data_IF_266368118797
#
_entry.id   IF_266368118797
#
_cell.length_a   1.000
_cell.length_b   1.000
_cell.length_c   1.000
_cell.angle_alpha   90.00
_cell.angle_beta   90.00
_cell.angle_gamma   90.00
#
_symmetry.space_group_name_H-M   'P 1'
#
loop_
_entity.id
_entity.type
_entity.pdbx_description
1 polymer ?
#
# COMPACT_ATOMS: atom_id res chain seq x y z
N UNK A 1 24.28 -31.64 -8.03
CA UNK A 1 24.76 -31.13 -8.46
C UNK A 1 23.34 -30.25 -8.17
N UNK A 2 22.74 -29.94 -8.23
CA UNK A 2 22.28 -28.88 -8.16
C UNK A 2 22.29 -28.15 -7.54
N UNK A 3 21.72 -27.25 -7.36
CA UNK A 3 21.53 -26.28 -6.98
C UNK A 3 20.79 -24.82 -7.42
N UNK A 4 20.24 -24.18 -7.87
CA UNK A 4 19.63 -23.47 -8.29
C UNK A 4 18.69 -22.81 -7.44
N UNK A 5 18.80 -23.73 -6.12
CA UNK A 5 17.44 -23.74 -6.07
C UNK A 5 17.32 -22.46 -5.24
N UNK A 6 17.99 -22.32 -4.30
CA UNK A 6 17.80 -21.13 -3.19
C UNK A 6 17.73 -19.45 -3.93
N UNK A 7 18.21 -19.44 -5.19
CA UNK A 7 17.92 -18.08 -5.47
C UNK A 7 16.93 -17.82 -6.21
N UNK A 8 15.74 -18.73 -6.32
CA UNK A 8 14.57 -18.91 -6.90
C UNK A 8 13.77 -18.71 -5.78
N UNK A 9 14.12 -19.00 -4.75
CA UNK A 9 12.94 -19.03 -3.61
C UNK A 9 13.02 -17.76 -3.06
N UNK A 10 14.10 -16.90 -3.17
CA UNK A 10 14.16 -15.78 -2.78
C UNK A 10 13.27 -14.25 -3.70
N UNK A 11 13.00 -15.02 -5.07
CA UNK A 11 12.49 -13.87 -6.16
C UNK A 11 11.19 -14.48 -6.11
N UNK A 12 10.37 -15.41 -4.98
CA UNK A 12 9.07 -15.92 -4.82
C UNK A 12 8.50 -15.20 -3.51
N UNK A 13 9.65 -14.41 -2.65
CA UNK A 13 9.19 -14.19 -1.69
C UNK A 13 8.53 -12.31 -1.35
N UNK A 14 8.70 -12.06 -2.85
CA UNK A 14 8.38 -10.75 -2.87
C UNK A 14 6.81 -10.47 -3.59
N UNK A 15 6.43 -9.35 -3.12
CA UNK A 15 5.73 -8.78 -4.33
C UNK A 15 5.85 -8.28 -5.88
N UNK A 16 5.04 -8.47 -6.43
CA UNK A 16 4.65 -7.87 -7.70
C UNK A 16 4.99 -6.92 -7.90
N UNK A 17 6.41 -5.62 -9.05
CA UNK A 17 7.05 -4.65 -8.56
C UNK A 17 5.52 -3.57 -9.26
N UNK A 18 4.48 -4.18 -10.09
CA UNK A 18 3.20 -3.52 -10.98
C UNK A 18 1.88 -4.40 -10.92
N UNK A 19 0.85 -3.89 -10.31
CA UNK A 19 -0.35 -4.77 -10.56
C UNK A 19 -1.46 -3.80 -11.05
N UNK A 20 -1.90 -4.20 -12.66
CA UNK A 20 -3.08 -3.79 -12.89
C UNK A 20 -4.47 -4.13 -12.17
N UNK A 21 -4.91 -2.86 -11.88
CA UNK A 21 -6.65 -3.02 -11.13
C UNK A 21 -7.59 -3.10 -11.90
N UNK A 22 -7.68 -1.81 -12.99
CA UNK A 22 -8.75 -1.61 -14.36
C UNK A 22 -7.74 -0.97 -15.10
N UNK A 23 -9.41 -0.28 -16.17
CA UNK A 23 -8.34 0.56 -17.26
C UNK A 23 -7.95 1.68 -16.73
N UNK A 24 -6.76 1.97 -17.01
CA UNK A 24 -6.44 3.26 -16.22
C UNK A 24 -5.70 3.55 -15.29
N UNK A 25 -6.11 2.55 -14.51
CA UNK A 25 -6.13 2.47 -12.57
C UNK A 25 -4.74 0.98 -12.38
N UNK A 26 -3.66 1.45 -12.50
CA UNK A 26 -3.01 0.64 -11.59
C UNK A 26 -1.64 1.14 -10.33
N UNK A 27 -1.24 -0.36 -9.61
CA UNK A 27 -0.48 -0.05 -9.15
C UNK A 27 1.06 -0.24 -8.97
N UNK A 28 1.68 0.87 -9.03
CA UNK A 28 3.45 0.92 -9.33
C UNK A 28 4.04 0.65 -8.11
N UNK A 29 5.15 -0.04 -7.73
CA UNK A 29 5.81 0.31 -6.54
C UNK A 29 6.64 2.09 -6.31
N UNK A 30 6.74 2.52 -5.23
CA UNK A 30 7.25 3.37 -5.35
C UNK A 30 8.89 3.61 -5.50
N UNK A 31 9.13 4.59 -6.29
CA UNK A 31 10.44 4.60 -6.48
C UNK A 31 10.83 5.81 -5.95
N UNK A 32 12.18 6.19 -5.98
CA UNK A 32 12.70 7.58 -5.49
C UNK A 32 12.37 8.57 -6.53
N UNK A 33 12.84 8.77 -7.74
CA UNK A 33 12.15 9.22 -8.67
C UNK A 33 10.52 9.69 -8.65
N UNK A 34 9.82 9.08 -7.40
CA UNK A 34 8.53 9.13 -7.56
C UNK A 34 7.69 10.41 -5.96
N UNK A 35 9.28 10.89 -6.29
CA UNK A 35 9.11 11.65 -4.71
C UNK A 35 8.74 12.87 -5.07
N UNK A 36 8.72 14.09 -5.36
CA UNK A 36 8.69 14.91 -6.13
C UNK A 36 6.88 15.01 -6.37
N UNK A 37 6.75 14.24 -7.03
CA UNK A 37 4.87 14.23 -7.21
C UNK A 37 4.35 14.04 -6.58
N UNK A 38 4.92 12.46 -5.37
CA UNK A 38 4.29 12.46 -4.46
C UNK A 38 4.11 13.43 -3.46
N UNK A 39 5.24 14.54 -3.03
CA UNK A 39 5.33 15.12 -1.85
C UNK A 39 4.04 16.28 -1.98
N UNK A 40 4.62 16.49 -3.45
CA UNK A 40 3.47 17.82 -4.17
C UNK A 40 2.13 17.22 -3.54
N UNK A 41 1.95 16.19 -3.99
CA UNK A 41 0.00 15.39 -3.48
C UNK A 41 -0.02 15.38 -1.94
N UNK A 42 0.91 15.07 -0.85
CA UNK A 42 0.72 14.92 0.44
C UNK A 42 0.28 16.55 0.70
N UNK A 43 1.25 17.73 0.27
CA UNK A 43 1.22 18.84 0.75
C UNK A 43 -0.12 19.53 0.57
N UNK A 44 -0.66 19.16 -1.03
CA UNK A 44 -1.94 19.90 -1.39
C UNK A 44 -3.19 19.16 -0.61
N UNK A 45 -3.20 17.93 -0.05
CA UNK A 45 -3.65 17.41 0.59
C UNK A 45 -3.70 17.37 2.11
N UNK A 46 -2.51 18.17 2.84
CA UNK A 46 -2.17 17.93 4.34
C UNK A 46 -3.29 17.78 5.13
N UNK A 47 -4.48 18.96 4.84
CA UNK A 47 -5.19 19.53 6.00
C UNK A 47 -6.07 17.91 6.10
N UNK A 48 -6.30 17.33 4.81
CA UNK A 48 -7.60 16.62 4.36
C UNK A 48 -6.54 15.37 5.19
N UNK A 49 -5.62 14.98 5.17
CA UNK A 49 -4.58 13.65 5.24
C UNK A 49 -4.64 13.50 6.75
N UNK A 50 -4.22 14.24 7.25
CA UNK A 50 -3.81 14.93 8.83
C UNK A 50 -4.99 14.20 9.78
N UNK A 51 -5.91 14.59 9.75
CA UNK A 51 -7.53 13.75 10.66
C UNK A 51 -7.30 12.59 10.60
N UNK A 52 -6.45 11.44 9.64
CA UNK A 52 -6.27 9.87 9.80
C UNK A 52 -4.91 9.76 9.41
N UNK A 53 -4.03 9.96 9.18
CA UNK A 53 -3.16 9.82 9.33
C UNK A 53 -1.72 10.96 10.30
N UNK A 54 -1.44 9.88 11.48
CA UNK A 54 -0.82 10.75 11.97
C UNK A 54 0.48 10.52 11.58
N UNK A 55 1.45 10.01 11.07
CA UNK A 55 2.61 9.89 10.81
C UNK A 55 2.88 10.98 9.60
N UNK A 56 1.82 11.80 8.97
CA UNK A 56 1.98 12.68 8.03
C UNK A 56 2.88 13.77 7.94
N UNK A 57 2.84 14.30 9.67
CA UNK A 57 3.43 15.69 9.62
C UNK A 57 4.92 15.41 10.01
N UNK A 58 5.40 13.81 10.05
CA UNK A 58 7.03 13.71 9.90
C UNK A 58 7.45 14.10 8.65
N UNK A 59 6.50 13.85 7.47
CA UNK A 59 6.99 14.10 5.93
C UNK A 59 7.08 15.47 5.76
N UNK A 60 8.12 16.71 5.99
CA UNK A 60 7.83 18.11 5.94
C UNK A 60 8.31 18.48 4.66
N UNK A 61 9.16 18.03 4.00
CA UNK A 61 10.27 18.12 3.17
C UNK A 61 10.50 17.01 2.33
N UNK A 62 10.66 17.28 1.15
CA UNK A 62 10.97 16.42 -0.28
C UNK A 62 12.25 15.85 0.43
N UNK A 63 13.40 15.94 1.29
CA UNK A 63 14.34 15.31 1.72
C UNK A 63 13.54 13.96 2.50
N UNK A 64 12.87 14.46 3.29
CA UNK A 64 11.67 13.28 4.34
C UNK A 64 11.39 11.90 3.08
N UNK A 65 10.64 12.47 2.21
CA UNK A 65 9.79 11.76 1.55
C UNK A 65 10.79 10.76 0.64
N UNK A 66 12.20 11.36 0.59
CA UNK A 66 12.87 10.71 -0.09
C UNK A 66 13.26 9.38 0.64
N UNK A 67 13.40 9.61 2.26
CA UNK A 67 14.04 9.20 3.06
C UNK A 67 12.81 7.97 3.35
N UNK A 68 11.72 8.27 3.04
CA UNK A 68 10.53 7.43 4.04
C UNK A 68 10.13 6.19 1.91
N UNK A 69 10.63 6.77 0.97
CA UNK A 69 10.41 6.09 0.07
C UNK A 69 11.57 4.60 -0.26
N UNK A 70 13.25 5.55 0.42
CA UNK A 70 14.43 4.81 0.43
C UNK A 70 13.65 3.71 1.34
N UNK A 71 13.14 3.44 2.51
CA UNK A 71 12.79 2.88 3.92
C UNK A 71 12.18 2.10 3.22
N UNK A 72 10.88 2.06 2.27
CA UNK A 72 9.87 1.13 2.00
C UNK A 72 10.77 0.34 0.89
N UNK A 73 12.09 0.66 -0.09
CA UNK A 73 12.05 0.31 -1.18
C UNK A 73 13.40 -1.24 -0.26
N UNK A 74 14.37 -0.25 0.79
CA UNK A 74 14.70 -1.15 1.86
C UNK A 74 13.93 -2.71 2.48
N UNK A 75 12.56 -2.55 2.72
CA UNK A 75 11.63 -3.12 3.61
C UNK A 75 11.00 -3.89 2.32
N UNK A 76 10.91 -3.68 0.92
CA UNK A 76 10.91 -4.36 -0.23
C UNK A 76 11.79 -5.48 -0.26
N UNK A 77 13.29 -5.11 -0.35
CA UNK A 77 14.04 -5.87 -0.50
C UNK A 77 14.26 -7.04 0.13
N UNK A 78 13.79 -7.02 1.72
CA UNK A 78 14.06 -7.73 2.74
C UNK A 78 12.73 -8.41 3.09
N UNK A 79 11.50 -8.30 2.00
CA UNK A 79 10.33 -8.79 2.23
C UNK A 79 9.75 -9.07 3.31
N UNK A 80 9.61 -7.61 3.57
CA UNK A 80 8.79 -7.30 4.81
C UNK A 80 7.79 -6.38 4.84
N UNK A 81 7.63 -5.91 3.66
CA UNK A 81 6.75 -4.82 3.15
C UNK A 81 6.73 -4.42 1.50
N UNK A 82 5.70 -3.90 1.44
CA UNK A 82 5.74 -2.94 -0.48
C UNK A 82 4.68 -1.93 -0.15
N UNK A 83 5.27 -0.55 -0.66
CA UNK A 83 4.44 0.18 -0.74
C UNK A 83 4.39 0.84 -2.68
N UNK A 84 2.61 0.77 -2.51
CA UNK A 84 2.65 1.27 -4.18
C UNK A 84 1.98 2.64 -4.49
N UNK A 85 2.84 3.60 -5.58
CA UNK A 85 2.05 4.28 -5.61
C UNK A 85 0.33 3.95 -6.45
N UNK A 86 -0.52 4.44 -6.03
CA UNK A 86 -1.94 4.24 -6.74
C UNK A 86 -1.58 5.39 -7.94
N UNK A 87 -2.10 5.01 -9.24
CA UNK A 87 -1.82 5.87 -10.73
C UNK A 87 -3.16 5.69 -11.07
N UNK A 88 -3.37 6.52 -11.71
CA UNK A 88 -4.86 7.09 -12.10
C UNK A 88 -4.63 7.77 -13.20
N UNK A 89 -4.55 7.10 -14.76
CA UNK A 89 -4.19 7.75 -16.23
C UNK A 89 -3.09 8.05 -16.02
N UNK A 90 -1.64 7.44 -15.37
CA UNK A 90 -0.54 7.77 -15.29
C UNK A 90 -0.14 8.89 -13.84
N UNK A 91 -1.04 8.94 -13.31
CA UNK A 91 -0.83 10.19 -12.31
C UNK A 91 -1.35 9.69 -10.96
N UNK A 92 -0.09 9.98 -10.05
CA UNK A 92 -0.15 9.37 -8.49
C UNK A 92 -1.31 10.17 -7.68
N UNK A 93 -2.30 9.25 -7.32
CA UNK A 93 -3.26 9.39 -6.76
C UNK A 93 -3.78 9.12 -5.13
N UNK A 94 -2.80 8.25 -4.82
CA UNK A 94 -2.53 7.61 -3.19
C UNK A 94 -1.50 6.59 -3.58
N UNK A 95 -1.25 6.18 -2.17
CA UNK A 95 -0.72 5.27 -1.92
C UNK A 95 -1.46 3.98 -1.47
N UNK A 96 -1.06 2.61 -1.74
CA UNK A 96 -1.47 1.51 -1.07
C UNK A 96 -0.44 0.36 -0.47
N UNK A 97 -0.64 0.06 0.17
CA UNK A 97 1.01 -0.90 0.52
C UNK A 97 0.63 -2.34 1.72
N UNK A 98 1.67 -3.02 1.46
CA UNK A 98 1.47 -4.11 2.89
C UNK A 98 2.55 -3.61 4.10
N UNK A 99 1.97 -2.71 5.31
CA UNK A 99 3.14 -2.35 6.03
C UNK A 99 4.11 -2.89 6.96
N UNK A 100 3.61 -4.62 7.09
CA UNK A 100 4.08 -5.79 7.11
C UNK A 100 3.84 -6.77 6.62
N UNK A 101 5.03 -7.40 6.68
CA UNK A 101 4.38 -8.62 5.75
C UNK A 101 5.75 -10.03 6.35
N UNK A 102 4.23 -10.64 6.76
CA UNK A 102 5.12 -11.89 7.42
C UNK A 102 4.89 -12.95 6.59
N UNK A 103 5.78 -13.74 5.85
CA UNK A 103 5.54 -14.69 5.49
C UNK A 103 5.42 -16.48 5.72
N UNK A 104 5.97 -16.37 7.15
CA UNK A 104 6.17 -17.50 8.56
C UNK A 104 4.94 -17.39 8.52
N UNK A 105 3.80 -16.41 9.34
CA UNK A 105 2.98 -16.79 9.91
C UNK A 105 1.71 -16.50 8.14
N UNK A 106 2.05 -16.06 6.77
CA UNK A 106 1.03 -15.76 5.79
C UNK A 106 -0.11 -14.84 6.15
N UNK A 107 0.56 -14.03 6.69
CA UNK A 107 0.04 -12.51 7.31
C UNK A 107 0.50 -11.25 7.00
N UNK A 108 -0.49 -10.35 6.56
CA UNK A 108 0.12 -9.14 5.98
C UNK A 108 -0.99 -8.24 6.76
N UNK A 109 -0.60 -6.50 6.79
CA UNK A 109 -0.94 -5.34 6.99
C UNK A 109 -1.47 -4.24 5.81
N UNK A 110 -2.12 -4.05 5.43
CA UNK A 110 -2.76 -2.97 4.86
C UNK A 110 -2.65 -1.57 5.06
N UNK A 111 -2.22 -0.48 5.15
CA UNK A 111 -2.58 0.87 4.57
C UNK A 111 -2.49 1.36 3.76
N UNK A 112 -3.11 2.28 3.57
CA UNK A 112 -3.40 3.51 2.37
C UNK A 112 -3.97 4.72 2.64
N UNK A 113 -3.62 5.56 1.57
CA UNK A 113 -4.60 6.92 1.73
C UNK A 113 -5.02 7.53 -0.10
N UNK A 114 -5.95 8.28 0.18
CA UNK A 114 -6.03 8.85 -1.29
C UNK A 114 -6.47 10.54 -1.02
N UNK A 115 -5.72 11.27 -1.80
CA UNK A 115 -6.33 12.32 -2.34
C UNK A 115 -7.72 12.61 -2.11
N UNK A 116 -7.88 13.54 -1.81
CA UNK A 116 -9.92 14.32 -1.30
C UNK A 116 -10.07 13.93 -2.40
N UNK A 117 -9.67 14.68 -3.48
CA UNK A 117 -10.64 14.56 -4.65
C UNK A 117 -10.79 13.67 -5.81
N UNK A 118 -10.04 12.36 -5.32
CA UNK A 118 -10.21 11.08 -5.93
C UNK A 118 -11.01 10.06 -4.99
N UNK A 119 -11.68 10.35 -4.09
CA UNK A 119 -12.83 10.03 -2.86
C UNK A 119 -14.42 9.74 -3.89
N UNK A 120 -14.85 8.45 -3.14
CA UNK A 120 -15.72 8.13 -3.85
C UNK A 120 -16.36 7.61 -5.01
N UNK A 121 -14.74 7.42 -5.51
CA UNK A 121 -14.58 6.92 -7.30
C UNK A 121 -14.92 5.05 -7.15
N UNK A 122 -14.60 4.27 -5.94
CA UNK A 122 -14.38 3.24 -5.31
C UNK A 122 -12.95 2.48 -5.65
N UNK A 123 -11.85 3.90 -6.03
CA UNK A 123 -10.40 3.81 -6.76
C UNK A 123 -9.31 2.87 -5.25
N UNK A 124 -9.88 3.24 -4.06
CA UNK A 124 -9.23 2.51 -2.74
C UNK A 124 -9.59 1.32 -2.81
N UNK A 125 -11.24 0.64 -2.46
CA UNK A 125 -11.81 -0.66 -3.04
C UNK A 125 -11.52 -1.92 -3.44
N UNK A 126 -10.96 -1.00 -4.95
CA UNK A 126 -10.58 -1.61 -6.16
C UNK A 126 -9.14 -2.08 -5.78
N UNK A 127 -8.63 -0.94 -5.57
CA UNK A 127 -7.09 -1.34 -5.50
C UNK A 127 -6.19 -2.32 -4.12
N UNK A 128 -7.71 -2.48 -3.21
CA UNK A 128 -7.39 -2.90 -2.02
C UNK A 128 -7.55 -4.16 -2.36
N UNK A 129 -8.58 -4.73 -3.55
CA UNK A 129 -9.25 -6.05 -3.51
C UNK A 129 -8.31 -6.54 -4.52
N UNK A 130 -7.44 -5.75 -5.62
CA UNK A 130 -6.56 -6.33 -6.29
C UNK A 130 -5.49 -6.84 -5.68
N UNK A 131 -5.01 -6.13 -4.68
CA UNK A 131 -3.80 -5.93 -3.49
C UNK A 131 -4.39 -7.56 -3.02
N UNK A 132 -5.87 -7.89 -2.52
CA UNK A 132 -5.67 -8.93 -1.68
C UNK A 132 -5.75 -10.51 -2.16
N UNK A 133 -6.16 -9.87 -3.67
CA UNK A 133 -5.98 -11.38 -4.65
C UNK A 133 -4.42 -11.50 -4.80
N UNK A 134 -3.77 -10.61 -5.01
CA UNK A 134 -2.60 -10.83 -5.39
C UNK A 134 -1.79 -11.57 -4.47
N UNK A 135 -2.05 -11.29 -3.07
CA UNK A 135 -1.37 -11.76 -1.28
C UNK A 135 -2.20 -13.32 -1.10
N UNK A 136 -3.56 -13.43 -1.94
CA UNK A 136 -3.74 -14.83 -1.36
C UNK A 136 -3.59 -15.88 -2.58
N UNK A 137 -3.60 -15.07 -3.42
CA UNK A 137 -3.43 -16.14 -5.05
C UNK A 137 -1.78 -16.31 -5.32
N UNK A 138 -1.14 -14.70 -5.51
CA UNK A 138 0.32 -15.40 -5.97
C UNK A 138 0.97 -15.58 -4.36
N UNK A 139 0.96 -14.53 -3.38
CA UNK A 139 1.90 -14.89 -2.44
C UNK A 139 1.69 -15.92 -1.59
N UNK A 140 0.68 -16.39 -1.27
CA UNK A 140 0.01 -17.93 -0.17
C UNK A 140 -0.46 -17.46 0.95
N UNK A 141 -0.98 -15.76 1.05
CA UNK A 141 -0.66 -15.40 2.39
C UNK A 141 -2.52 -16.19 2.50
N UNK A 142 -2.92 -15.81 4.00
CA UNK A 142 -3.88 -16.10 4.75
C UNK A 142 -5.00 -15.11 5.50
N UNK A 143 -3.96 -14.31 6.13
CA UNK A 143 -4.87 -13.22 6.51
C UNK A 143 -4.83 -12.17 5.96
N UNK A 144 -5.16 -11.20 5.89
CA UNK A 144 -5.17 -9.78 5.52
C UNK A 144 -5.76 -8.80 6.81
N UNK A 145 -4.94 -7.87 7.24
CA UNK A 145 -5.58 -7.07 8.22
C UNK A 145 -5.66 -5.64 7.49
N UNK A 146 -6.76 -4.72 7.99
CA UNK A 146 -6.84 -3.57 7.60
C UNK A 146 -7.19 -2.63 9.16
N UNK A 147 -6.12 -2.15 9.39
CA UNK A 147 -6.10 -1.24 10.56
C UNK A 147 -7.01 0.02 10.54
N UNK A 148 -7.92 0.47 11.22
CA UNK A 148 -8.22 1.73 10.95
C UNK A 148 -8.94 2.16 12.09
N UNK A 149 -8.95 3.43 12.34
CA UNK A 149 -9.83 3.88 13.53
C UNK A 149 -11.33 4.22 13.44
N UNK A 150 -11.65 3.32 14.66
CA UNK A 150 -13.58 3.41 14.51
C UNK A 150 -13.86 4.91 14.02
N UNK A 151 -13.31 6.23 13.88
CA UNK A 151 -13.61 7.93 13.82
C UNK A 151 -13.62 7.91 12.02
N UNK A 152 -12.99 6.46 12.09
CA UNK A 152 -12.42 6.80 9.96
C UNK A 152 -13.47 5.96 9.40
N UNK A 153 -14.26 7.02 9.53
CA UNK A 153 -15.69 6.27 8.53
C UNK A 153 -15.39 5.75 7.25
N UNK A 154 -14.76 6.40 6.78
CA UNK A 154 -14.12 5.95 5.14
C UNK A 154 -13.44 4.30 4.74
N UNK A 155 -12.42 4.48 5.75
CA UNK A 155 -11.98 3.13 5.65
C UNK A 155 -12.37 2.20 6.59
N UNK A 156 -13.78 2.14 7.23
CA UNK A 156 -14.59 0.99 7.89
C UNK A 156 -15.19 0.69 6.58
N UNK A 157 -15.75 1.38 5.88
CA UNK A 157 -16.57 1.58 4.61
C UNK A 157 -15.80 0.77 3.24
N UNK A 158 -14.80 0.99 3.49
CA UNK A 158 -13.35 0.38 2.23
C UNK A 158 -13.62 -1.39 3.50
N UNK A 159 -13.23 -1.05 4.38
CA UNK A 159 -13.24 -2.63 4.53
C UNK A 159 -15.10 -3.49 4.85
N UNK A 160 -15.81 -2.93 4.59
CA UNK A 160 -17.02 -3.42 4.92
C UNK A 160 -17.23 -3.84 3.40
N UNK A 161 -17.04 -2.74 2.50
CA UNK A 161 -17.04 -3.38 0.83
C UNK A 161 -16.43 -4.41 0.58
N UNK A 162 -15.01 -4.86 0.62
CA UNK A 162 -14.20 -5.74 1.09
C UNK A 162 -14.85 -7.15 1.73
N UNK A 163 -15.15 -7.20 2.47
CA UNK A 163 -16.08 -8.30 3.24
C UNK A 163 -15.48 -8.52 4.34
N UNK A 164 -14.41 -7.83 5.08
CA UNK A 164 -13.77 -7.89 6.00
C UNK A 164 -14.46 -7.74 7.11
N UNK A 165 -13.71 -8.87 7.93
CA UNK A 165 -14.55 -9.22 10.00
C UNK A 165 -14.02 -7.94 10.39
N UNK A 166 -14.76 -7.08 11.34
CA UNK A 166 -14.29 -6.57 12.76
C UNK A 166 -13.77 -7.69 13.68
N UNK A 167 -12.54 -7.51 13.61
CA UNK A 167 -11.74 -8.57 14.88
C UNK A 167 -11.56 -7.40 16.46
N UNK A 168 -11.69 -6.84 16.98
CA UNK A 168 -11.74 -5.74 17.53
C UNK A 168 -11.44 -4.24 17.52
N UNK A 169 -11.84 -3.46 18.89
CA UNK A 169 -11.68 -2.29 19.01
C UNK A 169 -10.74 -1.40 19.92
N UNK A 170 -9.77 -0.98 18.98
CA UNK A 170 -8.82 -0.07 20.23
C UNK A 170 -9.08 1.10 21.17
#
# INVERSE_FOLDING_TARGET
MAEPFHSQTGAHNRPMESLIVDTGLYLDILKISDAEELFALVEENRLYLRKTLPWLDEVRSLDEQISYISHCQTDYENGKGVMYAIRNGGRIVGTVGLNWLDFENKSCGVGYWISEHQTGQGIVTRSCSRLIDHCFNDLNLHRFVLEASVENVASCNVADRLGMRLEGVN
#
